data_IF_188607409014
#
_entry.id   IF_188607409014
#
_cell.length_a   1.000
_cell.length_b   1.000
_cell.length_c   1.000
_cell.angle_alpha   90.00
_cell.angle_beta   90.00
_cell.angle_gamma   90.00
#
_symmetry.space_group_name_H-M   'P 1'
#
loop_
_entity.id
_entity.type
_entity.pdbx_description
1 polymer ?
#
# COMPACT_ATOMS: atom_id res chain seq x y z
N UNK A 1 -12.42 6.86 2.36
CA UNK A 1 -11.73 6.88 3.80
C UNK A 1 -12.83 5.97 4.63
N UNK A 2 -12.70 4.73 4.69
CA UNK A 2 -12.81 3.85 5.93
C UNK A 2 -11.78 3.86 7.15
N UNK A 3 -12.59 3.01 7.93
CA UNK A 3 -11.73 2.86 9.18
C UNK A 3 -12.22 1.05 9.44
N UNK A 4 -11.32 0.38 9.10
CA UNK A 4 -11.21 -1.18 8.96
C UNK A 4 -11.27 -2.25 10.83
N UNK A 5 -11.49 -2.66 10.94
CA UNK A 5 -10.70 -3.60 12.06
C UNK A 5 -9.39 -3.89 11.64
N UNK A 6 -8.26 -3.95 12.75
CA UNK A 6 -6.88 -4.52 12.49
C UNK A 6 -6.98 -6.06 11.91
N UNK A 7 -5.80 -6.35 11.24
CA UNK A 7 -6.33 -7.70 10.86
C UNK A 7 -5.80 -8.73 11.72
N UNK A 8 -4.55 -8.56 12.46
CA UNK A 8 -4.03 -9.18 13.63
C UNK A 8 -4.23 -8.85 14.87
N UNK A 9 -5.32 -7.68 15.01
CA UNK A 9 -6.22 -7.61 16.30
C UNK A 9 -7.55 -7.29 16.11
N UNK A 10 -8.32 -7.86 15.92
CA UNK A 10 -9.68 -7.48 15.70
C UNK A 10 -10.31 -6.79 16.59
N UNK A 11 -10.33 -7.46 17.59
CA UNK A 11 -10.61 -6.54 19.00
C UNK A 11 -9.87 -5.11 19.42
N UNK A 12 -9.55 -4.87 18.73
CA UNK A 12 -8.88 -3.72 18.99
C UNK A 12 -9.50 -2.43 18.46
N UNK A 13 -8.56 -1.23 18.58
CA UNK A 13 -9.69 -0.18 18.05
C UNK A 13 -9.40 -0.16 16.40
N UNK A 14 -9.99 0.34 15.72
CA UNK A 14 -10.19 0.28 13.89
C UNK A 14 -9.05 0.70 13.50
N UNK A 15 -8.56 0.75 12.37
CA UNK A 15 -7.30 1.32 11.57
C UNK A 15 -8.16 2.57 10.77
N UNK A 16 -7.69 3.57 10.43
CA UNK A 16 -8.31 4.70 9.72
C UNK A 16 -7.02 4.31 7.97
N UNK A 17 -7.64 4.61 6.48
CA UNK A 17 -6.89 3.95 5.28
C UNK A 17 -6.10 2.52 5.03
N UNK A 18 -7.73 2.23 5.99
CA UNK A 18 -7.10 0.63 5.82
C UNK A 18 -7.53 0.24 3.52
N UNK A 19 -8.70 1.12 3.66
CA UNK A 19 -9.20 1.09 2.35
C UNK A 19 -8.66 2.09 1.02
N UNK A 20 -7.15 2.61 1.64
CA UNK A 20 -6.52 3.82 0.70
C UNK A 20 -5.27 2.53 0.11
N UNK A 21 -5.15 2.89 -0.92
CA UNK A 21 -3.83 2.57 -1.56
C UNK A 21 -3.19 3.27 -1.76
N UNK A 22 -1.69 3.01 -2.17
CA UNK A 22 -0.46 3.97 -2.34
C UNK A 22 0.01 3.10 -3.40
N UNK A 23 0.84 3.83 -4.42
CA UNK A 23 1.78 2.91 -5.65
C UNK A 23 2.87 4.30 -5.79
N UNK A 24 4.10 3.40 -5.96
CA UNK A 24 5.31 3.69 -6.18
C UNK A 24 5.21 3.58 -8.35
N UNK A 25 4.31 2.87 -8.60
CA UNK A 25 4.11 2.42 -10.65
C UNK A 25 4.82 1.13 -10.42
N UNK A 26 5.54 0.53 -9.45
CA UNK A 26 5.59 -1.25 -9.29
C UNK A 26 4.84 -1.71 -8.35
N UNK A 27 5.24 -1.48 -6.99
CA UNK A 27 4.09 -2.01 -5.66
C UNK A 27 3.18 -0.96 -5.64
N UNK A 28 2.07 -2.21 -4.98
CA UNK A 28 1.02 -1.58 -4.40
C UNK A 28 1.08 -2.16 -2.80
N UNK A 29 0.33 -0.75 -1.85
CA UNK A 29 0.66 -1.09 -0.39
C UNK A 29 -0.87 -0.34 0.01
N UNK A 30 -1.18 -0.74 1.03
CA UNK A 30 -2.26 -0.29 2.04
C UNK A 30 -1.23 1.31 2.51
N UNK A 31 -2.09 2.25 3.14
CA UNK A 31 -1.94 3.34 4.25
C UNK A 31 -1.51 2.90 5.19
N UNK A 32 -2.47 1.92 5.70
CA UNK A 32 -2.04 1.62 6.83
C UNK A 32 -0.82 0.71 7.19
N UNK A 33 -0.05 0.13 6.38
CA UNK A 33 0.96 -0.98 6.16
C UNK A 33 1.71 -0.63 7.31
N UNK A 34 1.85 0.70 7.66
CA UNK A 34 2.76 1.38 8.42
C UNK A 34 2.89 0.61 9.86
N UNK A 35 1.26 0.96 10.30
CA UNK A 35 0.95 0.07 11.58
C UNK A 35 1.50 -1.07 11.89
N UNK A 36 1.12 -1.97 10.68
CA UNK A 36 2.02 -3.50 10.71
C UNK A 36 2.78 -3.61 10.74
N UNK A 37 4.25 -2.66 10.27
CA UNK A 37 5.51 -2.99 10.46
C UNK A 37 5.97 -2.46 11.67
N UNK A 38 5.45 -1.18 11.87
CA UNK A 38 6.19 -0.90 13.74
C UNK A 38 5.27 -1.37 14.91
N UNK A 39 3.80 -2.21 14.77
CA UNK A 39 3.58 -2.47 15.75
C UNK A 39 3.75 -4.30 15.91
N UNK A 40 3.64 -4.67 14.75
CA UNK A 40 3.72 -6.47 14.69
C UNK A 40 5.03 -6.63 14.07
N UNK A 41 6.31 -5.80 13.42
CA UNK A 41 6.83 -6.39 13.01
C UNK A 41 7.15 -7.08 11.78
N UNK A 42 5.58 -7.24 10.88
CA UNK A 42 5.42 -7.63 10.05
C UNK A 42 6.92 -7.59 8.89
N UNK A 43 7.41 -8.83 8.75
CA UNK A 43 8.37 -8.53 7.61
C UNK A 43 7.97 -8.05 6.07
N UNK A 44 8.77 -7.56 5.13
CA UNK A 44 8.50 -6.84 3.91
C UNK A 44 9.28 -7.89 3.36
N UNK A 45 8.74 -7.85 2.12
CA UNK A 45 9.66 -8.44 0.85
C UNK A 45 10.68 -7.99 0.71
N UNK A 46 11.39 -8.83 0.63
CA UNK A 46 13.50 -8.39 0.64
C UNK A 46 13.56 -7.40 -0.89
N UNK A 47 12.60 -7.95 -1.94
CA UNK A 47 12.37 -7.15 -3.28
C UNK A 47 11.71 -5.65 -3.16
N UNK A 48 10.83 -5.01 -2.25
CA UNK A 48 10.53 -4.42 -2.16
C UNK A 48 11.18 -3.23 -1.40
N UNK A 49 12.10 -3.97 -0.49
CA UNK A 49 13.02 -2.99 0.43
C UNK A 49 14.19 -2.64 -0.33
N UNK A 50 14.54 -3.41 -1.53
CA UNK A 50 15.73 -3.18 -2.50
C UNK A 50 15.29 -2.26 -3.27
N UNK A 51 13.85 -1.89 -3.93
CA UNK A 51 13.26 -1.34 -4.58
C UNK A 51 13.44 0.10 -4.01
N UNK A 52 12.43 0.19 -2.95
CA UNK A 52 12.54 1.71 -1.93
C UNK A 52 13.88 2.45 -1.86
N UNK A 53 14.25 1.40 -1.18
CA UNK A 53 16.24 2.31 -0.98
C UNK A 53 16.76 2.53 -2.33
N UNK A 54 16.45 1.60 -3.43
CA UNK A 54 17.07 2.36 -4.81
C UNK A 54 16.19 3.62 -5.55
N UNK A 55 15.12 4.00 -4.46
CA UNK A 55 14.64 5.27 -4.71
C UNK A 55 14.88 6.07 -3.87
N UNK A 56 15.73 6.10 -2.98
CA UNK A 56 16.45 6.97 -1.77
C UNK A 56 14.90 7.20 -1.08
N UNK A 57 14.07 6.29 -0.39
CA UNK A 57 12.68 6.40 0.46
C UNK A 57 12.10 7.62 0.19
N UNK A 58 12.23 7.72 -1.41
CA UNK A 58 11.23 8.92 -1.99
C UNK A 58 10.66 8.32 -2.95
N UNK A 59 8.99 7.99 -3.65
CA UNK A 59 8.28 7.17 -4.06
C UNK A 59 8.08 8.56 -5.34
N UNK A 60 8.30 8.23 -6.64
CA UNK A 60 8.28 9.09 -7.65
C UNK A 60 7.08 9.57 -8.01
N UNK A 61 6.75 10.27 -8.87
CA UNK A 61 5.42 10.70 -9.86
C UNK A 61 5.64 9.73 -10.49
N UNK A 62 3.99 9.46 -10.59
CA UNK A 62 3.57 7.92 -11.62
C UNK A 62 2.61 8.50 -12.22
N UNK A 63 3.42 8.49 -13.65
CA UNK A 63 2.21 9.16 -14.85
C UNK A 63 0.70 8.17 -14.61
N UNK A 64 -0.61 9.12 -14.90
CA UNK A 64 -1.48 8.58 -15.03
C UNK A 64 -2.02 7.58 -15.84
N UNK A 65 -1.26 7.06 -17.09
CA UNK A 65 -1.51 5.74 -17.70
C UNK A 65 -1.28 4.77 -16.87
N UNK A 66 0.29 5.16 -16.41
CA UNK A 66 0.59 3.54 -15.33
C UNK A 66 -0.34 3.60 -14.33
N UNK A 67 -0.82 4.30 -13.33
CA UNK A 67 -2.50 4.44 -12.28
C UNK A 67 -3.85 3.53 -13.06
N UNK A 68 -4.03 4.09 -14.64
CA UNK A 68 -4.90 3.85 -15.21
C UNK A 68 -4.82 1.95 -15.33
N UNK A 69 -3.69 1.79 -15.66
CA UNK A 69 -3.27 -0.11 -16.25
C UNK A 69 -3.37 -0.96 -14.93
N UNK A 70 -2.33 0.02 -13.43
CA UNK A 70 -2.50 -0.74 -12.05
C UNK A 70 -3.78 -0.60 -11.54
N UNK A 71 -4.83 0.09 -12.04
CA UNK A 71 -6.24 0.13 -11.04
C UNK A 71 -6.81 -1.17 -12.13
N UNK A 72 -7.00 -1.19 -13.22
CA UNK A 72 -7.53 -1.97 -13.61
C UNK A 72 -7.12 -3.52 -13.93
N UNK A 73 -5.83 -3.52 -14.10
CA UNK A 73 -5.11 -4.89 -14.12
C UNK A 73 -4.91 -5.69 -13.38
N UNK A 74 -4.36 -4.99 -11.88
CA UNK A 74 -3.76 -5.34 -10.87
C UNK A 74 -5.17 -5.09 -10.23
N UNK A 75 -6.22 -4.32 -9.81
CA UNK A 75 -6.42 -3.85 -8.69
C UNK A 75 -8.53 -4.23 -9.26
N UNK A 76 -8.46 -4.62 -10.30
CA UNK A 76 -9.78 -4.94 -11.03
C UNK A 76 -11.02 -3.96 -11.04
N UNK A 77 -10.57 -2.45 -11.11
CA UNK A 77 -10.97 -1.46 -11.24
C UNK A 77 -11.41 -0.70 -12.57
N UNK A 78 -12.61 -1.05 -12.76
CA UNK A 78 -13.29 -0.20 -13.86
C UNK A 78 -13.12 1.37 -14.42
N UNK A 79 -12.21 1.81 -14.92
CA UNK A 79 -12.02 3.31 -15.52
C UNK A 79 -13.35 3.53 -16.81
N UNK A 80 -13.99 4.05 -16.57
CA UNK A 80 -14.86 4.01 -17.35
C UNK A 80 -14.89 5.51 -18.19
#
# INVERSE_FOLDING_TARGET
MGAEPDVLNPEGPTLTGAGSLYTDGEWIWREDLAHYVTKYHVALPADFLAHVRALNHVAPEVPERRLIEIASEDLGIKMN
#
